data_IF_593531688454
#
_entry.id   IF_593531688454
#
_cell.length_a   1.000
_cell.length_b   1.000
_cell.length_c   1.000
_cell.angle_alpha   90.00
_cell.angle_beta   90.00
_cell.angle_gamma   90.00
#
_symmetry.space_group_name_H-M   'P 1'
#
loop_
_entity.id
_entity.type
_entity.pdbx_description
1 polymer ?
#
# COMPACT_ATOMS: atom_id res chain seq x y z
N UNK A 1 -4.53 31.79 67.93
CA UNK A 1 -3.70 30.79 67.35
C UNK A 1 -4.46 30.36 66.39
N UNK A 2 -4.11 30.56 65.26
CA UNK A 2 -5.16 30.16 63.57
C UNK A 2 -4.50 29.61 63.12
N UNK A 3 -4.55 28.05 62.71
CA UNK A 3 -4.09 26.35 62.24
C UNK A 3 -4.35 27.19 60.85
N UNK A 4 -3.23 27.53 59.89
CA UNK A 4 -3.63 27.28 58.47
C UNK A 4 -3.12 25.76 58.21
N UNK A 5 -4.08 25.08 57.66
CA UNK A 5 -3.92 23.86 56.72
C UNK A 5 -3.65 24.10 55.48
N UNK A 6 -2.52 23.99 55.31
CA UNK A 6 -2.00 23.75 53.71
C UNK A 6 -2.65 22.16 53.12
N UNK A 7 -3.83 22.99 51.95
CA UNK A 7 -3.77 21.21 51.16
C UNK A 7 -2.65 21.60 50.01
N UNK A 8 -1.68 20.07 49.97
CA UNK A 8 -0.72 20.70 48.92
C UNK A 8 -1.97 19.26 47.93
N UNK A 9 -2.50 19.96 46.72
CA UNK A 9 -3.06 19.16 45.66
C UNK A 9 -2.08 18.64 45.25
N UNK A 10 -2.34 17.81 44.66
CA UNK A 10 -1.41 16.43 44.21
C UNK A 10 -1.73 16.23 42.91
N UNK A 11 -1.16 17.30 41.60
CA UNK A 11 -1.43 17.21 40.12
C UNK A 11 -0.79 16.18 39.83
N UNK A 12 -2.20 15.04 39.19
CA UNK A 12 -1.08 14.12 38.80
C UNK A 12 -0.92 14.00 37.26
N UNK A 13 -0.33 14.80 36.58
CA UNK A 13 0.01 14.76 34.88
C UNK A 13 0.05 13.33 34.88
N UNK A 14 -1.62 13.25 34.72
CA UNK A 14 -1.32 11.41 33.54
C UNK A 14 -0.39 12.10 32.00
N UNK A 15 0.83 11.96 32.09
CA UNK A 15 1.39 11.66 30.63
C UNK A 15 0.65 10.15 30.19
N UNK A 16 -0.18 11.20 29.24
CA UNK A 16 -0.83 10.44 27.81
C UNK A 16 0.09 9.45 27.24
N UNK A 17 0.92 8.33 27.18
CA UNK A 17 1.78 7.61 26.31
C UNK A 17 0.51 7.90 24.70
N UNK A 18 0.87 8.61 24.17
CA UNK A 18 0.81 8.70 22.82
C UNK A 18 1.33 7.25 22.31
N UNK A 19 0.31 6.65 22.05
CA UNK A 19 0.69 4.53 21.88
C UNK A 19 0.52 5.13 20.44
N UNK A 20 1.95 5.05 19.87
CA UNK A 20 2.21 5.38 18.31
C UNK A 20 1.50 4.37 17.63
N UNK A 21 -0.06 4.15 17.11
CA UNK A 21 -1.11 3.49 16.12
C UNK A 21 0.16 3.35 14.89
N UNK A 22 -0.22 2.03 14.49
CA UNK A 22 0.24 2.21 12.97
C UNK A 22 -0.74 1.39 12.26
N UNK A 23 -0.46 1.16 10.89
CA UNK A 23 -1.65 0.99 9.64
C UNK A 23 -2.30 -0.57 9.90
N UNK A 24 -1.15 -1.51 10.96
CA UNK A 24 -1.61 -2.91 10.71
C UNK A 24 -2.38 -3.38 12.19
N UNK A 25 -2.18 -2.50 12.78
CA UNK A 25 -2.68 -2.45 13.98
C UNK A 25 -3.96 -3.30 14.65
N UNK A 26 -4.96 -3.17 13.63
CA UNK A 26 -6.37 -3.53 13.22
C UNK A 26 -6.42 -4.75 12.19
N UNK A 27 -5.37 -4.95 11.42
CA UNK A 27 -5.58 -6.17 10.29
C UNK A 27 -5.18 -7.52 11.60
N UNK A 28 -5.73 -8.74 10.88
CA UNK A 28 -6.20 -9.96 11.46
C UNK A 28 -6.52 -10.78 10.14
N UNK A 29 -5.69 -11.95 10.26
CA UNK A 29 -6.15 -12.79 9.09
C UNK A 29 -7.24 -12.98 8.91
N UNK A 30 -7.88 -13.74 8.13
CA UNK A 30 -9.16 -14.06 8.11
C UNK A 30 -10.41 -13.37 8.12
N UNK A 31 -9.87 -11.88 7.96
CA UNK A 31 -10.95 -10.44 8.08
C UNK A 31 -10.50 -10.11 6.96
N UNK A 32 -12.01 -9.20 6.31
CA UNK A 32 -11.10 -8.07 5.08
C UNK A 32 -10.12 -7.01 5.29
N UNK A 33 -8.77 -7.65 4.81
CA UNK A 33 -7.74 -6.78 4.96
C UNK A 33 -8.18 -5.23 4.98
N UNK A 34 -7.95 -4.93 3.35
CA UNK A 34 -8.44 -3.79 2.80
C UNK A 34 -9.00 -2.72 3.69
N UNK A 35 -10.56 -3.14 4.33
CA UNK A 35 -10.88 -2.41 5.58
C UNK A 35 -10.87 -2.28 6.35
N UNK A 36 -9.69 -3.43 6.89
CA UNK A 36 -8.84 -2.68 8.09
C UNK A 36 -7.67 -2.00 8.10
N UNK A 37 -7.22 -2.03 7.05
CA UNK A 37 -6.57 -0.97 6.60
C UNK A 37 -7.25 0.61 6.27
N UNK A 38 -7.90 0.96 5.21
CA UNK A 38 -8.33 2.00 4.75
C UNK A 38 -8.41 2.93 6.27
N UNK A 39 -8.31 4.33 6.18
CA UNK A 39 -8.38 5.50 6.96
C UNK A 39 -7.31 4.78 8.48
N UNK A 40 -6.59 4.21 8.64
CA UNK A 40 -5.89 4.00 9.11
C UNK A 40 -3.93 4.73 9.08
N UNK A 41 -3.58 5.48 9.67
CA UNK A 41 -2.68 6.42 9.90
C UNK A 41 -1.80 5.60 11.10
N UNK A 42 -0.52 5.39 10.18
CA UNK A 42 0.75 4.86 10.55
C UNK A 42 1.93 6.16 10.75
N UNK A 43 2.78 5.97 12.01
CA UNK A 43 3.98 6.76 11.49
C UNK A 43 5.08 6.36 10.44
N UNK A 44 5.91 7.23 9.96
CA UNK A 44 6.73 6.70 8.89
C UNK A 44 7.97 6.09 10.10
N UNK A 45 7.18 5.00 10.04
CA UNK A 45 8.30 3.84 10.65
C UNK A 45 9.27 2.88 9.33
N UNK A 46 10.35 2.59 9.83
CA UNK A 46 11.09 2.19 9.19
C UNK A 46 10.75 0.62 8.60
N UNK A 47 10.59 0.10 7.76
CA UNK A 47 9.95 -1.23 7.16
C UNK A 47 10.27 -2.43 7.67
N UNK A 48 11.67 -2.51 8.45
CA UNK A 48 11.82 -3.55 9.16
C UNK A 48 11.18 -3.61 10.62
N UNK A 49 10.74 -2.50 11.06
CA UNK A 49 10.79 -2.35 12.16
C UNK A 49 8.92 -2.66 12.33
N UNK A 50 8.70 -2.81 10.92
CA UNK A 50 6.94 -2.63 10.73
C UNK A 50 6.82 -4.56 11.07
N UNK A 51 7.51 -4.92 9.92
CA UNK A 51 8.38 -6.30 9.52
C UNK A 51 7.66 -7.41 10.88
N UNK A 52 9.36 -6.88 11.59
CA UNK A 52 9.20 -7.55 13.01
C UNK A 52 7.89 -7.28 14.07
N UNK A 53 7.27 -6.22 14.03
CA UNK A 53 6.49 -5.83 14.62
C UNK A 53 5.15 -6.76 14.74
N UNK A 54 4.89 -6.98 12.99
CA UNK A 54 4.02 -7.63 12.96
C UNK A 54 4.28 -9.35 12.38
N UNK A 55 5.22 -9.78 12.70
CA UNK A 55 5.60 -11.05 12.29
C UNK A 55 4.38 -11.97 12.18
N UNK A 56 3.66 -12.10 13.29
CA UNK A 56 2.15 -13.01 13.42
C UNK A 56 0.97 -12.52 12.11
N UNK A 57 1.37 -11.35 11.18
CA UNK A 57 0.60 -11.45 10.47
C UNK A 57 1.35 -11.83 9.00
N UNK A 58 2.49 -12.43 9.16
CA UNK A 58 3.50 -12.45 8.13
C UNK A 58 3.58 -11.45 7.27
N UNK A 59 3.99 -10.21 8.04
CA UNK A 59 4.03 -8.85 6.83
C UNK A 59 5.47 -8.92 6.59
N UNK A 60 5.58 -8.64 5.33
CA UNK A 60 6.46 -8.87 4.56
C UNK A 60 6.44 -7.81 3.55
N UNK A 61 7.15 -6.26 3.24
CA UNK A 61 7.63 -5.31 2.26
C UNK A 61 7.58 -6.14 0.88
N UNK A 62 7.00 -5.65 0.21
CA UNK A 62 6.90 -6.28 -1.56
C UNK A 62 7.40 -5.75 -2.30
N UNK A 63 7.46 -3.71 -2.29
CA UNK A 63 8.21 -2.67 -3.19
C UNK A 63 7.00 -1.40 -3.08
N UNK A 64 7.70 -0.30 -3.32
CA UNK A 64 6.78 1.11 -3.41
C UNK A 64 7.27 1.53 -3.94
N UNK A 65 6.34 2.57 -4.90
CA UNK A 65 6.49 3.46 -6.03
C UNK A 65 5.73 4.72 -5.43
N UNK A 66 7.00 5.58 -5.62
CA UNK A 66 6.01 7.07 -5.75
C UNK A 66 5.06 6.99 -6.69
N UNK A 67 4.04 7.88 -6.61
CA UNK A 67 2.98 7.98 -7.97
C UNK A 67 3.01 9.46 -7.68
N UNK A 68 3.27 10.33 -6.95
CA UNK A 68 3.29 11.42 -6.93
C UNK A 68 3.83 12.21 -5.54
N UNK A 69 4.33 13.82 -5.32
CA UNK A 69 4.53 14.56 -4.14
C UNK A 69 3.83 14.22 -2.78
N UNK A 70 2.50 13.40 -3.47
CA UNK A 70 1.41 13.38 -1.95
C UNK A 70 0.88 11.90 -1.69
N UNK A 71 1.46 10.99 -2.64
CA UNK A 71 0.62 9.79 -3.11
C UNK A 71 1.87 8.50 -3.06
N UNK A 72 1.74 7.64 -2.48
CA UNK A 72 2.60 6.26 -2.83
C UNK A 72 2.29 5.36 -3.17
N UNK A 73 2.21 4.67 -3.92
CA UNK A 73 2.06 2.86 -3.54
C UNK A 73 2.66 2.02 -3.29
N UNK A 74 2.14 1.34 -2.09
CA UNK A 74 3.02 0.40 -1.27
C UNK A 74 2.37 -1.38 -1.23
N UNK A 75 3.45 -2.27 -1.93
CA UNK A 75 2.64 -3.77 -1.79
C UNK A 75 3.27 -4.56 -0.83
N UNK A 76 2.36 -4.97 0.31
CA UNK A 76 2.69 -6.15 1.17
C UNK A 76 1.90 -7.47 0.58
N UNK A 77 2.85 -8.27 1.49
CA UNK A 77 2.46 -9.15 1.76
C UNK A 77 1.70 -9.35 3.17
N UNK A 78 0.42 -9.74 3.27
CA UNK A 78 0.03 -9.86 4.53
C UNK A 78 -0.97 -10.85 4.73
N UNK A 79 -0.66 -11.93 5.87
CA UNK A 79 -1.65 -13.15 5.94
C UNK A 79 -1.13 -14.50 4.74
N UNK A 80 -0.17 -14.21 4.37
CA UNK A 80 0.01 -14.93 3.00
C UNK A 80 -0.49 -14.55 1.34
N UNK A 81 -0.81 -13.51 1.35
CA UNK A 81 -1.96 -12.65 0.27
C UNK A 81 -0.78 -10.95 0.26
N UNK A 82 -1.31 -11.02 -1.50
CA UNK A 82 -0.50 -9.70 -1.67
C UNK A 82 -1.78 -8.78 -1.54
N UNK A 83 -1.40 -7.29 -1.25
CA UNK A 83 -1.93 -6.07 -1.34
C UNK A 83 -1.14 -5.38 -1.42
N UNK A 84 -1.82 -4.70 -2.89
CA UNK A 84 -1.40 -2.70 -2.45
C UNK A 84 -2.06 -2.04 -1.34
N UNK A 85 -1.61 -0.97 -1.32
CA UNK A 85 -2.20 0.35 -0.47
C UNK A 85 -1.76 1.64 -1.05
N UNK A 86 -2.68 2.25 -1.06
CA UNK A 86 -1.92 3.70 -1.53
C UNK A 86 -1.89 4.55 -0.08
N UNK A 87 -1.10 5.34 0.14
CA UNK A 87 -0.53 5.87 1.35
C UNK A 87 -0.26 7.38 0.99
N UNK A 88 -1.31 8.42 1.60
CA UNK A 88 -1.22 9.60 1.22
C UNK A 88 0.07 10.05 1.94
N UNK A 89 0.82 11.85 1.45
CA UNK A 89 1.80 12.11 2.68
C UNK A 89 1.39 12.64 4.02
N UNK A 90 2.27 11.72 5.04
CA UNK A 90 1.95 12.09 6.35
C UNK A 90 0.94 10.40 6.68
N UNK A 91 1.16 9.34 5.84
CA UNK A 91 1.09 7.73 6.51
C UNK A 91 -0.26 7.70 6.31
N UNK A 92 -1.45 8.45 5.65
CA UNK A 92 -3.02 8.21 5.99
C UNK A 92 -3.02 6.93 5.04
N UNK A 93 -3.74 5.84 5.06
CA UNK A 93 -4.08 4.71 3.73
C UNK A 93 -5.52 5.17 3.34
N UNK A 94 -5.14 5.52 2.22
CA UNK A 94 -6.17 6.26 1.20
C UNK A 94 -7.11 5.07 0.83
N UNK A 95 -6.33 3.93 0.27
CA UNK A 95 -7.06 2.74 -0.36
C UNK A 95 -6.49 1.76 -0.11
N UNK A 96 -6.91 0.49 0.04
CA UNK A 96 -6.05 -1.22 -0.25
C UNK A 96 -7.07 -2.01 -1.48
N UNK A 97 -6.40 -2.60 -2.05
CA UNK A 97 -7.10 -3.63 -2.76
C UNK A 97 -5.73 -4.89 -2.86
N UNK A 98 -6.28 -6.20 -2.86
CA UNK A 98 -5.84 -7.38 -2.87
C UNK A 98 -5.17 -7.55 -4.43
N UNK A 99 -4.11 -7.45 -4.23
CA UNK A 99 -2.91 -7.68 -5.19
C UNK A 99 -3.30 -9.21 -6.10
N UNK A 100 -3.63 -9.84 -7.44
CA UNK A 100 -3.78 -11.12 -7.99
C UNK A 100 -2.10 -11.87 -7.77
N UNK A 101 -2.65 -12.66 -7.91
CA UNK A 101 -1.46 -13.76 -8.13
C UNK A 101 -0.66 -13.34 -9.41
N UNK A 102 0.68 -13.66 -9.02
CA UNK A 102 1.36 -13.13 -10.26
C UNK A 102 2.36 -14.17 -10.53
N UNK A 103 3.13 -14.36 -11.34
CA UNK A 103 4.26 -15.15 -11.79
C UNK A 103 5.16 -14.46 -12.88
N UNK A 104 6.23 -15.34 -13.55
CA UNK A 104 7.08 -15.01 -14.65
C UNK A 104 6.04 -14.92 -16.14
N UNK A 105 5.15 -15.92 -16.04
CA UNK A 105 4.59 -15.82 -17.57
C UNK A 105 3.25 -14.86 -17.18
N UNK A 106 2.70 -14.72 -15.92
CA UNK A 106 2.12 -13.31 -15.89
C UNK A 106 2.55 -12.29 -14.63
N UNK A 107 3.63 -11.64 -15.19
CA UNK A 107 4.31 -10.96 -14.39
C UNK A 107 3.38 -9.52 -13.80
N UNK A 108 3.39 -9.31 -12.26
CA UNK A 108 3.16 -7.80 -12.17
C UNK A 108 4.07 -6.28 -12.89
N UNK A 109 2.75 -5.27 -12.92
CA UNK A 109 3.71 -4.16 -13.48
C UNK A 109 3.07 -3.08 -12.45
N UNK A 110 3.71 -1.95 -12.98
CA UNK A 110 3.06 -0.21 -12.72
C UNK A 110 3.87 0.45 -13.55
N UNK A 111 3.16 0.84 -13.71
CA UNK A 111 3.35 2.10 -15.23
C UNK A 111 2.22 2.45 -15.86
N UNK A 112 2.90 3.85 -16.97
CA UNK A 112 2.22 3.91 -18.01
C UNK A 112 1.68 3.13 -18.61
N UNK A 113 0.68 3.07 -19.35
CA UNK A 113 -0.10 2.30 -20.16
C UNK A 113 -0.31 2.75 -21.91
N UNK A 114 -0.70 1.91 -23.05
CA UNK A 114 -1.57 2.79 -24.34
C UNK A 114 -2.78 2.22 -24.09
N UNK A 115 -3.59 2.81 -24.94
CA UNK A 115 -4.90 2.16 -25.59
C UNK A 115 -5.24 2.49 -27.30
N UNK A 116 -5.36 2.15 -27.93
CA UNK A 116 -5.30 2.24 -28.82
C UNK A 116 -4.31 2.86 -29.81
N UNK A 117 -2.81 2.91 -29.42
CA UNK A 117 -1.79 3.16 -30.05
C UNK A 117 -1.70 4.49 -29.72
N UNK A 118 -2.39 4.89 -28.21
CA UNK A 118 -2.05 6.33 -27.58
C UNK A 118 -1.77 6.17 -26.24
N UNK A 119 -1.16 6.69 -25.25
CA UNK A 119 -0.06 6.86 -24.22
C UNK A 119 -1.63 7.42 -23.55
N UNK A 120 -1.20 7.01 -21.96
CA UNK A 120 -2.42 7.42 -21.18
C UNK A 120 -1.53 7.85 -19.92
N UNK A 121 -2.31 8.93 -19.62
CA UNK A 121 -2.21 9.93 -18.71
C UNK A 121 -1.28 9.45 -16.99
N UNK A 122 -2.54 8.16 -17.10
CA UNK A 122 -2.68 7.87 -15.48
C UNK A 122 -1.21 6.70 -15.31
N UNK A 123 -1.36 6.68 -14.12
CA UNK A 123 -0.18 5.04 -13.36
C UNK A 123 -1.13 4.29 -13.54
N UNK A 124 -1.00 2.62 -14.23
CA UNK A 124 -1.81 1.86 -14.25
C UNK A 124 -0.81 0.96 -13.02
N UNK A 125 -1.85 -0.56 -12.27
CA UNK A 125 -0.90 -1.42 -12.10
C UNK A 125 -1.81 -2.31 -11.91
N UNK A 126 -1.06 -3.81 -11.89
CA UNK A 126 -2.01 -5.05 -12.27
C UNK A 126 -1.04 -5.99 -12.96
N UNK A 127 -1.38 -6.94 -13.57
CA UNK A 127 -0.77 -8.23 -14.01
C UNK A 127 -0.72 -8.02 -15.59
N UNK A 128 0.45 -8.44 -16.19
CA UNK A 128 0.57 -8.67 -17.86
C UNK A 128 -0.06 -10.34 -18.16
N UNK A 129 -0.11 -10.45 -19.40
CA UNK A 129 0.18 -11.67 -20.17
C UNK A 129 1.89 -11.55 -20.78
N UNK A 130 2.41 -12.17 -20.27
CA UNK A 130 4.18 -12.16 -20.06
C UNK A 130 4.37 -13.03 -21.45
N UNK A 131 3.51 -14.11 -22.53
CA UNK A 131 3.58 -15.08 -22.70
C UNK A 131 4.53 -14.20 -24.34
N UNK A 132 3.37 -13.02 -24.53
CA UNK A 132 4.46 -12.40 -25.63
C UNK A 132 5.93 -11.95 -25.20
N UNK A 133 6.30 -11.59 -26.47
CA UNK A 133 7.86 -11.09 -26.45
C UNK A 133 8.05 -10.11 -26.73
N UNK A 134 7.16 -9.39 -27.33
CA UNK A 134 6.81 -7.74 -27.77
C UNK A 134 7.20 -6.50 -26.48
N UNK A 135 7.59 -5.31 -26.32
CA UNK A 135 7.91 -4.62 -25.80
C UNK A 135 6.59 -3.98 -24.99
N UNK A 136 5.46 -3.94 -25.39
CA UNK A 136 4.17 -3.83 -25.06
C UNK A 136 3.57 -4.81 -24.47
N UNK A 137 2.65 -5.55 -23.18
CA UNK A 137 1.97 -6.43 -23.25
C UNK A 137 0.78 -5.92 -22.32
N UNK A 138 0.04 -7.14 -23.32
CA UNK A 138 -1.48 -7.30 -22.87
C UNK A 138 -1.50 -7.12 -21.57
N UNK A 139 -2.97 -6.76 -20.79
CA UNK A 139 -3.11 -6.72 -19.73
C UNK A 139 -4.23 -7.58 -19.33
N UNK A 140 -4.03 -8.70 -17.87
CA UNK A 140 -4.74 -9.86 -17.59
C UNK A 140 -5.79 -9.04 -17.08
N UNK A 141 -5.42 -7.72 -15.63
CA UNK A 141 -5.88 -7.21 -15.19
C UNK A 141 -5.18 -5.97 -14.63
N UNK A 142 -6.28 -5.29 -14.22
CA UNK A 142 -5.40 -4.03 -13.99
C UNK A 142 -6.34 -2.56 -13.01
N UNK A 143 -5.76 -1.93 -12.38
CA UNK A 143 -6.54 -1.04 -11.42
C UNK A 143 -5.66 0.00 -11.98
N UNK A 144 -6.50 1.44 -12.11
CA UNK A 144 -5.80 2.84 -12.59
C UNK A 144 -5.46 3.64 -11.20
N UNK A 145 -4.37 4.31 -11.69
CA UNK A 145 -4.48 5.26 -10.11
C UNK A 145 -4.87 6.57 -10.35
N UNK A 146 -6.31 6.73 -9.16
CA UNK A 146 -6.58 7.88 -9.61
C UNK A 146 -6.27 9.00 -8.27
N UNK A 147 -5.17 9.86 -9.10
CA UNK A 147 -4.16 10.71 -8.00
C UNK A 147 -4.92 11.92 -7.08
N UNK A 148 -6.40 12.23 -7.71
CA UNK A 148 -7.06 13.59 -7.15
C UNK A 148 -8.00 12.55 -5.80
N UNK A 149 -8.29 11.93 -6.21
CA UNK A 149 -9.27 10.68 -5.13
C UNK A 149 -8.37 9.79 -3.62
N UNK A 150 -7.11 9.61 -4.27
CA UNK A 150 -6.43 8.66 -3.81
C UNK A 150 -7.20 7.13 -3.93
N UNK A 151 -7.46 6.88 -5.04
CA UNK A 151 -8.12 5.61 -5.51
C UNK A 151 -7.35 4.57 -6.49
N UNK A 152 -8.01 2.84 -5.83
CA UNK A 152 -7.62 2.07 -7.23
C UNK A 152 -8.98 1.98 -7.99
N UNK A 153 -8.87 2.35 -9.44
CA UNK A 153 -9.80 1.87 -10.23
C UNK A 153 -9.83 0.98 -10.86
N UNK A 154 -10.17 0.04 -10.44
CA UNK A 154 -10.11 -1.49 -11.60
C UNK A 154 -10.90 -0.86 -13.54
N UNK A 155 -9.94 -1.59 -13.77
CA UNK A 155 -10.48 -1.29 -15.11
C UNK A 155 -9.99 -2.76 -15.98
N UNK A 156 -11.15 -2.48 -17.47
CA UNK A 156 -10.96 -3.83 -18.19
C UNK A 156 -9.47 -3.25 -18.86
N UNK A 157 -8.87 -4.67 -19.02
CA UNK A 157 -7.94 -4.92 -19.61
C UNK A 157 -8.00 -5.31 -20.61
N UNK A 158 -8.99 -5.67 -21.87
CA UNK A 158 -9.06 -5.30 -23.18
C UNK A 158 -8.51 -3.71 -23.70
N UNK A 159 -7.59 -4.16 -24.64
CA UNK A 159 -7.36 -3.12 -25.19
C UNK A 159 -6.11 -2.19 -24.49
N UNK A 160 -5.86 -2.60 -23.45
CA UNK A 160 -4.96 -1.82 -22.47
C UNK A 160 -3.23 -2.71 -22.81
N UNK A 161 -2.50 -1.55 -23.46
CA UNK A 161 -1.17 -2.39 -23.34
C UNK A 161 -0.28 -1.93 -22.54
N UNK A 162 0.74 -2.69 -22.09
CA UNK A 162 1.77 -1.93 -20.58
C UNK A 162 2.97 -2.26 -21.02
N UNK A 163 3.98 -1.18 -21.15
CA UNK A 163 5.37 -1.52 -21.25
C UNK A 163 5.85 -2.95 -21.04
N UNK A 164 6.83 -3.65 -20.73
CA UNK A 164 7.81 -4.66 -20.27
C UNK A 164 8.56 -4.18 -19.09
N UNK A 165 8.63 -3.12 -19.53
CA UNK A 165 10.23 -2.27 -18.54
C UNK A 165 9.37 -1.89 -17.15
N UNK A 166 7.84 -1.77 -17.09
CA UNK A 166 7.46 -1.63 -16.24
C UNK A 166 7.13 -2.78 -15.14
N UNK A 167 7.69 -3.88 -15.66
CA UNK A 167 7.67 -4.90 -14.92
C UNK A 167 8.56 -4.88 -13.75
N UNK A 168 8.24 -5.67 -12.25
CA UNK A 168 8.50 -5.54 -11.34
C UNK A 168 8.67 -7.37 -10.89
N UNK A 169 9.34 -7.64 -10.41
CA UNK A 169 9.72 -8.96 -9.93
C UNK A 169 10.05 -9.09 -8.49
N UNK A 170 9.52 -9.68 -7.75
CA UNK A 170 9.00 -10.32 -5.97
C UNK A 170 10.15 -10.40 -5.78
N UNK A 171 11.10 -11.19 -6.66
CA UNK A 171 12.03 -12.03 -6.00
C UNK A 171 13.67 -11.06 -5.39
N UNK A 172 13.10 -9.25 -5.36
CA UNK A 172 14.57 -8.88 -5.04
C UNK A 172 15.76 -9.04 -5.61
N UNK A 173 16.27 -9.82 -6.70
CA UNK A 173 17.18 -9.69 -7.05
C UNK A 173 17.10 -8.72 -8.09
N UNK A 174 17.93 -7.57 -8.04
CA UNK A 174 19.08 -7.22 -8.54
C UNK A 174 20.46 -7.88 -8.56
#
# INVERSE_FOLDING_TARGET
>A
MKKFIFILASIYFAAGQFACADEFQKVRCGADIPKALIGQRGPVQRIVVLEKKHAALGLKHMGADEISDRLSSINWMICGAEFMVLVERGGLVSDAVPFPEHSKASPAFSGLCQSKGKDLPDIYVGVLDGASKADLLPVVTAWKIDKQRAKFIKVPGEGLLCPRSGIYTVDGGL
#
